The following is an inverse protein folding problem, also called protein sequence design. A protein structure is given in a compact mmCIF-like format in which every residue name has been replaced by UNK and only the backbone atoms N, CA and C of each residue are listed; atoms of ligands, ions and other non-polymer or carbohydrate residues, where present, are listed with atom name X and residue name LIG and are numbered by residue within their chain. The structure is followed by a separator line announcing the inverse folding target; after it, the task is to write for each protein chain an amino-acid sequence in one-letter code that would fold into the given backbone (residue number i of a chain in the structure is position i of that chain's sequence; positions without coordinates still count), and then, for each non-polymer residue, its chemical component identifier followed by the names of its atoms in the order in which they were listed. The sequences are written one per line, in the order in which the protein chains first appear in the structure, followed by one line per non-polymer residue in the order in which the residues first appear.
data_IF_842568486137
#
_entry.id   IF_842568486137
#
_cell.length_a   1.000
_cell.length_b   1.000
_cell.length_c   1.000
_cell.angle_alpha   90.00
_cell.angle_beta   90.00
_cell.angle_gamma   90.00
#
_symmetry.space_group_name_H-M   'P 1'
#
loop_
_entity.id
_entity.type
_entity.pdbx_description
1 polymer ?
#
# COMPACT_ATOMS: atom_id res chain seq x y z
N UNK A 1 -1.61 7.43 -24.98
CA UNK A 1 -0.52 6.26 -23.87
C UNK A 1 -0.38 5.56 -24.59
N UNK A 2 1.05 5.45 -24.87
CA UNK A 2 2.24 4.70 -25.68
C UNK A 2 2.49 3.69 -24.10
N UNK A 3 2.28 2.59 -24.32
CA UNK A 3 2.94 1.48 -23.28
C UNK A 3 3.84 0.61 -23.47
N UNK A 4 4.97 0.65 -22.84
CA UNK A 4 6.39 0.16 -22.66
C UNK A 4 6.42 -1.08 -22.79
N UNK A 5 5.53 -1.96 -23.97
CA UNK A 5 6.03 -3.74 -23.89
C UNK A 5 7.00 -4.45 -24.71
N UNK A 6 7.80 -5.14 -24.07
CA UNK A 6 8.62 -5.65 -24.68
C UNK A 6 8.89 -7.11 -25.80
N UNK A 7 7.47 -7.74 -25.28
CA UNK A 7 7.25 -9.18 -25.67
C UNK A 7 5.62 -8.83 -25.91
N UNK A 8 5.11 -10.20 -26.44
CA UNK A 8 3.51 -10.46 -27.14
C UNK A 8 3.15 -11.58 -25.79
N UNK A 9 1.98 -11.69 -25.71
CA UNK A 9 1.03 -12.88 -24.86
C UNK A 9 0.43 -13.59 -25.57
N UNK A 10 0.92 -15.12 -25.07
CA UNK A 10 0.08 -16.15 -26.00
C UNK A 10 -0.72 -16.87 -24.83
N UNK A 11 -2.08 -17.47 -25.05
CA UNK A 11 -2.20 -18.35 -24.76
C UNK A 11 -2.43 -20.12 -24.66
N UNK A 12 -1.86 -20.62 -23.91
CA UNK A 12 -1.99 -22.18 -24.26
C UNK A 12 -3.04 -23.22 -23.77
N UNK A 13 -3.55 -23.44 -24.43
CA UNK A 13 -4.37 -24.65 -24.18
C UNK A 13 -3.92 -25.65 -23.78
N UNK A 14 -2.83 -25.92 -24.33
CA UNK A 14 -2.44 -27.44 -24.02
C UNK A 14 -0.82 -27.18 -23.73
N UNK A 15 -0.50 -26.82 -22.42
CA UNK A 15 0.79 -26.64 -21.92
C UNK A 15 1.83 -28.19 -21.58
N UNK A 16 2.92 -27.23 -21.37
CA UNK A 16 4.02 -28.72 -21.31
C UNK A 16 3.72 -29.44 -20.42
N UNK A 17 2.70 -29.10 -19.41
CA UNK A 17 2.84 -30.17 -17.90
C UNK A 17 0.60 -30.09 -17.76
N UNK A 18 0.73 -30.30 -18.79
CA UNK A 18 -0.94 -30.82 -19.03
C UNK A 18 -1.70 -31.60 -17.65
N UNK A 19 -0.53 -32.42 -17.39
CA UNK A 19 -1.27 -33.30 -15.60
C UNK A 19 -1.85 -32.24 -15.26
N UNK A 20 -0.67 -31.53 -14.37
CA UNK A 20 -0.88 -30.48 -13.36
C UNK A 20 -1.51 -29.43 -13.56
N UNK A 21 -1.47 -28.66 -14.96
CA UNK A 21 -2.71 -27.30 -15.08
C UNK A 21 -3.22 -27.18 -16.51
N UNK A 22 -4.45 -27.11 -16.87
CA UNK A 22 -4.96 -26.68 -17.89
C UNK A 22 -4.78 -25.59 -18.64
N UNK A 23 -4.28 -24.83 -18.61
CA UNK A 23 -3.53 -23.97 -19.63
C UNK A 23 -2.39 -22.81 -18.63
N UNK A 24 -2.08 -22.47 -19.74
CA UNK A 24 -0.70 -21.30 -19.26
C UNK A 24 -0.68 -19.65 -20.21
N UNK A 25 0.02 -19.23 -19.79
CA UNK A 25 0.51 -18.09 -20.87
C UNK A 25 1.75 -17.81 -20.85
N UNK A 26 2.17 -17.99 -22.24
CA UNK A 26 3.53 -17.47 -22.11
C UNK A 26 3.49 -15.95 -22.83
N UNK A 27 4.93 -15.20 -22.89
CA UNK A 27 5.65 -14.35 -23.36
C UNK A 27 6.03 -14.80 -24.33
N UNK A 28 6.29 -13.94 -25.88
CA UNK A 28 7.23 -14.13 -27.02
C UNK A 28 7.76 -12.84 -27.54
N UNK A 29 9.20 -13.61 -27.54
CA UNK A 29 9.69 -11.94 -28.58
C UNK A 29 9.14 -11.76 -29.43
N UNK A 30 10.05 -10.99 -30.27
CA UNK A 30 9.81 -10.81 -31.98
C UNK A 30 10.44 -11.52 -32.90
N UNK A 31 10.69 -12.37 -32.50
CA UNK A 31 10.96 -13.54 -33.00
C UNK A 31 9.90 -14.93 -32.87
N UNK A 32 8.57 -14.66 -32.50
CA UNK A 32 7.92 -15.72 -32.05
C UNK A 32 8.04 -17.15 -31.41
N UNK A 33 9.56 -16.23 -30.47
CA UNK A 33 10.14 -17.48 -29.67
C UNK A 33 9.74 -17.53 -28.16
N UNK A 34 9.80 -18.56 -27.57
CA UNK A 34 8.99 -18.31 -26.03
C UNK A 34 10.01 -18.11 -25.09
N UNK A 35 9.78 -16.85 -24.68
CA UNK A 35 10.49 -16.33 -23.19
C UNK A 35 9.98 -16.63 -21.98
N UNK A 36 10.93 -17.23 -20.86
CA UNK A 36 10.71 -17.95 -19.83
C UNK A 36 9.76 -19.49 -20.07
N UNK A 37 8.93 -19.73 -18.97
CA UNK A 37 8.43 -20.81 -18.95
C UNK A 37 6.91 -20.72 -18.67
N UNK A 38 5.82 -21.56 -18.63
CA UNK A 38 4.38 -21.35 -18.73
C UNK A 38 4.15 -20.83 -17.17
N UNK A 39 3.54 -19.72 -17.53
CA UNK A 39 2.84 -18.59 -16.28
C UNK A 39 1.53 -19.16 -16.16
N UNK A 40 1.51 -19.75 -15.15
CA UNK A 40 0.32 -20.11 -14.50
C UNK A 40 -0.54 -19.38 -12.74
N UNK A 41 -1.93 -19.04 -12.68
CA UNK A 41 -2.51 -18.00 -12.25
C UNK A 41 -2.06 -18.84 -10.54
N UNK A 42 -1.37 -18.24 -9.90
CA UNK A 42 -0.58 -17.91 -8.24
C UNK A 42 -1.87 -17.76 -7.46
N UNK A 43 -1.62 -19.17 -6.31
CA UNK A 43 -2.99 -18.90 -5.45
C UNK A 43 -2.42 -18.56 -4.10
N UNK A 44 -0.73 -19.16 -3.85
CA UNK A 44 -0.53 -19.10 -2.41
C UNK A 44 -0.19 -17.58 -2.20
N UNK A 45 0.13 -17.62 -0.44
CA UNK A 45 0.57 -16.52 0.01
C UNK A 45 1.64 -15.78 -0.66
N UNK A 46 1.13 -14.53 -0.61
CA UNK A 46 3.06 -13.84 -0.81
C UNK A 46 3.03 -12.38 0.23
N UNK A 47 4.47 -12.24 0.68
CA UNK A 47 4.31 -11.69 1.73
C UNK A 47 5.11 -9.98 1.10
N UNK A 48 4.77 -8.91 1.97
CA UNK A 48 5.18 -8.18 2.05
C UNK A 48 5.65 -6.90 3.11
N UNK A 49 6.87 -6.53 3.35
CA UNK A 49 7.14 -5.53 4.33
C UNK A 49 6.57 -4.42 4.23
N UNK A 50 6.26 -3.05 4.74
CA UNK A 50 6.07 -1.74 4.71
C UNK A 50 7.76 -1.27 5.11
N UNK A 51 7.95 -0.21 4.26
CA UNK A 51 9.55 -0.01 4.48
C UNK A 51 9.25 1.78 4.34
N UNK A 52 8.26 2.42 4.20
CA UNK A 52 7.61 3.77 4.13
C UNK A 52 5.82 3.78 5.03
N UNK A 53 5.50 4.77 5.70
CA UNK A 53 3.57 4.73 5.83
C UNK A 53 3.92 6.06 5.89
N UNK A 54 2.64 6.77 5.08
CA UNK A 54 2.06 8.48 5.22
C UNK A 54 0.77 7.73 5.79
N UNK A 55 0.08 8.78 6.49
CA UNK A 55 -1.10 9.08 7.05
C UNK A 55 -1.52 10.52 6.55
N UNK A 56 -2.58 10.48 5.12
CA UNK A 56 -2.82 11.55 4.52
C UNK A 56 -4.15 11.69 4.88
N UNK A 57 -4.85 12.89 4.70
CA UNK A 57 -5.65 13.66 4.98
C UNK A 57 -6.00 14.63 3.84
N UNK A 58 -6.68 14.24 3.09
CA UNK A 58 -7.57 14.83 1.88
C UNK A 58 -9.12 15.55 2.04
N UNK A 59 -9.45 16.52 1.84
CA UNK A 59 -10.30 17.56 1.36
C UNK A 59 -10.84 17.78 0.07
N UNK A 60 -11.66 17.20 -0.17
CA UNK A 60 -11.87 17.92 -1.61
C UNK A 60 -13.33 18.46 -1.81
N UNK A 61 -13.45 19.68 -2.83
CA UNK A 61 -14.38 20.47 -2.83
C UNK A 61 -15.16 20.55 -4.34
N UNK A 62 -15.96 19.86 -4.30
CA UNK A 62 -16.54 19.47 -5.87
C UNK A 62 -17.61 21.07 -5.84
N UNK A 63 -17.62 22.19 -7.13
CA UNK A 63 -18.33 23.14 -7.08
C UNK A 63 -19.36 22.87 -7.82
N UNK A 64 -20.88 23.29 -7.69
CA UNK A 64 -22.14 23.14 -8.43
C UNK A 64 -21.96 23.47 -9.34
N UNK A 65 -21.56 22.60 -10.92
CA UNK A 65 -21.57 23.46 -12.20
C UNK A 65 -22.61 22.63 -13.40
N UNK A 66 -23.51 23.70 -14.00
CA UNK A 66 -24.06 23.16 -15.25
C UNK A 66 -23.38 23.78 -16.34
N UNK A 67 -22.48 22.45 -16.71
CA UNK A 67 -21.59 22.89 -18.08
C UNK A 67 -22.65 22.59 -19.28
N UNK A 68 -22.61 22.80 -20.13
CA UNK A 68 -23.79 22.70 -21.22
C UNK A 68 -23.58 21.44 -21.58
N UNK A 69 -25.23 20.15 -21.59
CA UNK A 69 -24.83 19.29 -22.30
C UNK A 69 -24.23 17.99 -21.15
N UNK A 70 -24.20 18.57 -19.94
CA UNK A 70 -23.50 17.07 -18.66
C UNK A 70 -25.08 17.61 -17.81
N UNK A 71 -24.61 16.26 -16.99
CA UNK A 71 -25.96 16.56 -15.82
C UNK A 71 -25.28 17.27 -15.10
N UNK A 72 -26.13 18.05 -13.67
CA UNK A 72 -26.00 18.93 -12.65
C UNK A 72 -25.49 18.15 -11.70
N UNK A 73 -23.66 18.62 -11.44
CA UNK A 73 -23.00 18.65 -10.43
C UNK A 73 -23.48 19.11 -9.46
N UNK A 74 -24.24 18.46 -8.17
CA UNK A 74 -24.33 19.60 -6.97
C UNK A 74 -22.89 19.69 -6.38
N UNK A 75 -22.80 20.48 -5.67
CA UNK A 75 -21.47 20.92 -4.59
C UNK A 75 -21.51 19.32 -3.73
N UNK A 76 -20.44 19.39 -3.35
CA UNK A 76 -20.13 18.41 -2.68
C UNK A 76 -18.68 18.63 -1.81
N UNK A 77 -18.65 18.43 -0.28
CA UNK A 77 -17.07 18.86 0.33
C UNK A 77 -17.00 17.12 0.49
N UNK A 78 -16.72 16.07 0.28
CA UNK A 78 -15.61 15.02 0.87
C UNK A 78 -14.39 15.29 1.55
N UNK A 79 -14.27 14.26 2.77
CA UNK A 79 -12.49 14.45 3.47
C UNK A 79 -12.94 13.09 3.81
N UNK A 80 -11.60 12.30 3.21
CA UNK A 80 -11.32 11.36 2.81
C UNK A 80 -9.70 11.40 3.58
N UNK A 81 -9.66 9.91 4.55
CA UNK A 81 -8.14 9.62 5.31
C UNK A 81 -7.83 8.26 4.53
N UNK A 82 -6.46 8.24 4.50
CA UNK A 82 -5.84 7.02 3.81
C UNK A 82 -4.47 7.16 4.53
N UNK A 83 -4.35 5.62 4.74
CA UNK A 83 -2.72 5.09 5.28
C UNK A 83 -2.11 4.72 4.12
N UNK A 84 -1.54 5.32 3.37
CA UNK A 84 -0.01 5.07 2.52
C UNK A 84 0.97 3.79 2.89
N UNK A 85 1.31 2.86 2.63
CA UNK A 85 2.14 1.94 2.84
C UNK A 85 3.09 1.79 1.29
N UNK A 86 4.28 1.97 1.61
CA UNK A 86 5.26 1.85 0.95
C UNK A 86 5.34 0.17 1.09
N UNK A 87 5.54 -1.00 -0.21
CA UNK A 87 5.51 -2.15 0.23
C UNK A 87 7.21 -2.60 -0.21
N UNK A 88 7.72 -3.67 0.37
CA UNK A 88 8.96 -4.50 -0.09
C UNK A 88 8.37 -5.63 -0.27
N UNK A 89 8.63 -6.48 -1.20
CA UNK A 89 8.36 -8.38 -0.98
C UNK A 89 9.17 -8.95 -0.22
N UNK A 90 8.96 -9.64 0.38
CA UNK A 90 9.03 -10.64 1.65
C UNK A 90 8.74 -10.26 2.90
N UNK A 91 8.71 -11.14 3.68
CA UNK A 91 8.62 -10.81 5.27
C UNK A 91 10.01 -11.07 5.74
N UNK A 92 10.20 -10.36 7.06
CA UNK A 92 11.31 -11.00 8.42
C UNK A 92 10.66 -12.17 8.80
N UNK A 93 12.15 -12.82 8.90
CA UNK A 93 11.93 -13.93 9.67
C UNK A 93 12.49 -13.90 11.16
N UNK A 94 11.84 -14.63 11.94
CA UNK A 94 12.37 -14.36 13.24
C UNK A 94 13.96 -14.78 13.83
N UNK A 95 14.31 -15.52 12.88
CA UNK A 95 15.89 -15.49 12.98
C UNK A 95 16.82 -14.67 12.36
N UNK A 96 15.77 -13.58 11.84
CA UNK A 96 16.97 -12.22 11.46
C UNK A 96 17.65 -12.51 9.51
N UNK A 97 17.04 -13.99 9.03
CA UNK A 97 16.76 -14.22 7.73
C UNK A 97 15.91 -13.50 7.35
N UNK A 98 16.17 -13.24 5.42
CA UNK A 98 14.78 -13.28 4.66
C UNK A 98 14.35 -13.99 4.33
N UNK A 99 12.73 -13.98 4.55
CA UNK A 99 12.17 -15.24 4.00
C UNK A 99 12.74 -15.19 2.22
N UNK A 100 12.26 -15.73 0.94
CA UNK A 100 12.64 -15.68 -0.37
C UNK A 100 11.90 -14.43 -0.40
N UNK A 101 12.72 -13.66 -0.73
CA UNK A 101 11.99 -12.56 -1.99
C UNK A 101 11.42 -12.53 -3.30
N UNK A 102 10.36 -12.75 -3.67
CA UNK A 102 9.35 -12.48 -5.07
C UNK A 102 9.58 -11.40 -5.49
N UNK A 103 10.49 -11.46 -6.75
CA UNK A 103 10.49 -10.73 -8.13
C UNK A 103 8.60 -10.20 -8.22
N UNK A 104 8.63 -8.88 -8.58
CA UNK A 104 7.30 -9.10 -9.33
C UNK A 104 7.99 -8.15 -10.52
N UNK A 105 6.91 -8.87 -11.94
CA UNK A 105 6.92 -8.16 -12.93
C UNK A 105 5.70 -7.66 -13.89
N UNK A 106 5.30 -6.59 -14.69
CA UNK A 106 4.77 -6.79 -15.23
C UNK A 106 4.67 -8.23 -16.46
N UNK A 107 3.43 -8.53 -16.55
CA UNK A 107 3.28 -9.64 -18.61
C UNK A 107 4.24 -8.58 -19.49
N UNK A 108 4.80 -8.95 -20.69
CA UNK A 108 5.16 -8.10 -21.61
C UNK A 108 6.50 -7.52 -21.02
N UNK A 109 6.99 -7.81 -20.28
CA UNK A 109 8.78 -7.09 -19.66
C UNK A 109 9.63 -7.93 -18.50
N UNK A 110 10.37 -7.80 -18.82
CA UNK A 110 11.97 -7.93 -16.90
C UNK A 110 11.97 -7.16 -16.30
N UNK A 111 11.16 -5.89 -16.48
CA UNK A 111 11.47 -4.65 -15.64
C UNK A 111 10.74 -5.49 -13.71
N UNK A 112 11.41 -4.80 -13.14
CA UNK A 112 10.93 -5.71 -11.72
C UNK A 112 10.13 -4.28 -11.51
N UNK A 113 9.10 -4.26 -10.90
CA UNK A 113 8.12 -3.33 -10.32
C UNK A 113 8.67 -2.80 -8.85
N UNK A 114 8.71 -1.62 -8.95
CA UNK A 114 9.46 -1.02 -7.68
C UNK A 114 8.94 -0.01 -7.15
N UNK A 115 7.76 -0.04 -7.41
CA UNK A 115 6.33 1.42 -7.09
C UNK A 115 5.58 0.15 -6.31
N UNK A 116 5.27 -0.70 -5.23
CA UNK A 116 4.68 -1.38 -4.59
C UNK A 116 4.39 -0.62 -3.68
N UNK A 117 2.31 -0.32 -3.76
CA UNK A 117 2.10 0.40 -2.88
C UNK A 117 0.66 -0.58 -1.66
N UNK A 118 0.22 -0.31 -0.38
CA UNK A 118 -1.10 -0.57 0.24
C UNK A 118 -1.53 1.14 0.51
N UNK A 119 -2.82 1.16 0.25
CA UNK A 119 -3.53 2.16 0.58
C UNK A 119 -4.85 1.21 1.33
N UNK A 120 -4.49 1.56 2.88
CA UNK A 120 -5.81 1.65 3.57
C UNK A 120 -6.48 2.58 3.78
N UNK A 121 -8.31 2.31 3.48
CA UNK A 121 -8.95 3.33 3.27
C UNK A 121 -10.34 2.81 3.93
N UNK A 122 -11.11 4.16 5.01
CA UNK A 122 -11.84 3.36 5.33
C UNK A 122 -13.26 2.96 4.90
N UNK A 123 -14.19 2.07 5.24
CA UNK A 123 -15.19 2.10 4.75
C UNK A 123 -16.21 3.39 4.99
N UNK A 124 -17.25 3.60 4.38
CA UNK A 124 -18.40 4.43 4.55
C UNK A 124 -19.53 4.22 5.46
N UNK A 125 -19.66 2.67 5.78
CA UNK A 125 -20.29 2.18 7.09
C UNK A 125 -19.25 1.31 7.99
N UNK A 126 -19.78 0.96 9.29
CA UNK A 126 -19.31 0.12 9.95
C UNK A 126 -19.93 -1.19 9.32
N UNK A 127 -21.23 -1.15 9.03
CA UNK A 127 -22.03 -2.44 8.28
C UNK A 127 -20.98 -3.38 6.95
N UNK A 128 -20.54 -2.39 6.57
CA UNK A 128 -19.99 -2.52 5.12
C UNK A 128 -18.90 -3.61 5.28
N UNK A 129 -18.78 -4.47 4.06
CA UNK A 129 -17.67 -5.55 4.18
C UNK A 129 -16.53 -5.21 4.08
N UNK A 130 -15.29 -5.63 4.82
CA UNK A 130 -13.80 -5.48 4.73
C UNK A 130 -13.50 -6.43 3.70
N UNK A 131 -12.81 -5.62 2.64
CA UNK A 131 -11.97 -6.59 1.50
C UNK A 131 -10.91 -5.90 0.86
N UNK A 132 -10.16 -6.16 -0.08
CA UNK A 132 -8.79 -5.68 -0.41
C UNK A 132 -9.14 -6.20 -1.73
N UNK A 133 -8.45 -5.41 -2.87
CA UNK A 133 -8.60 -5.21 -4.66
C UNK A 133 -6.92 -4.99 -4.87
N UNK A 134 -6.59 -5.31 -5.99
CA UNK A 134 -5.41 -5.35 -6.67
C UNK A 134 -5.45 -4.44 -8.04
N UNK A 135 -4.52 -2.91 -7.81
CA UNK A 135 -4.29 -2.68 -9.25
C UNK A 135 -2.94 -2.36 -9.60
N UNK A 136 -2.85 -1.65 -10.73
CA UNK A 136 -1.67 -1.34 -11.57
C UNK A 136 -1.71 -1.68 -12.56
N UNK A 137 -0.30 -1.10 -13.52
CA UNK A 137 -0.01 -0.34 -14.31
C UNK A 137 1.32 -0.77 -14.93
N UNK A 138 1.41 -1.35 -16.45
CA UNK A 138 2.47 -1.34 -16.94
C UNK A 138 2.94 0.28 -17.20
N UNK A 139 4.48 0.52 -17.30
CA UNK A 139 4.69 1.51 -17.33
C UNK A 139 4.33 2.06 -19.04
N UNK A 140 4.33 3.25 -19.02
CA UNK A 140 3.63 4.04 -19.87
C UNK A 140 3.71 5.76 -20.43
N UNK A 141 4.13 5.78 -21.52
CA UNK A 141 4.52 7.80 -21.68
C UNK A 141 3.25 8.39 -22.19
N UNK A 142 3.06 9.39 -21.55
CA UNK A 142 1.88 10.27 -22.45
C UNK A 142 2.29 12.13 -22.66
N UNK A 143 1.91 12.05 -23.73
CA UNK A 143 2.05 13.53 -24.12
C UNK A 143 1.02 14.59 -22.71
N UNK A 144 1.60 15.33 -22.22
CA UNK A 144 0.61 16.20 -21.63
C UNK A 144 1.18 17.97 -22.26
N UNK A 145 0.68 18.97 -21.64
CA UNK A 145 0.68 20.16 -22.08
C UNK A 145 2.35 20.83 -22.03
N UNK A 146 2.89 20.40 -21.20
CA UNK A 146 4.60 20.32 -20.64
C UNK A 146 5.54 19.32 -21.31
N UNK A 147 5.14 18.60 -22.13
CA UNK A 147 5.93 17.39 -22.78
C UNK A 147 5.70 15.89 -21.74
N UNK A 148 6.42 15.51 -22.60
CA UNK A 148 6.19 13.99 -22.32
C UNK A 148 6.53 13.00 -20.83
N UNK A 149 5.74 12.44 -20.05
CA UNK A 149 5.63 12.00 -18.94
C UNK A 149 5.71 10.41 -18.98
N UNK A 150 6.55 9.59 -18.41
CA UNK A 150 6.82 8.32 -18.20
C UNK A 150 6.59 8.43 -16.84
N UNK A 151 5.45 7.04 -16.91
CA UNK A 151 4.68 6.85 -15.35
C UNK A 151 5.89 5.38 -15.55
N UNK A 152 6.34 4.81 -14.38
CA UNK A 152 6.99 3.53 -14.46
C UNK A 152 5.99 2.24 -14.17
N UNK A 153 6.47 1.05 -14.26
CA UNK A 153 5.70 -0.08 -13.65
C UNK A 153 4.94 0.03 -12.30
N UNK A 154 3.55 0.06 -12.10
CA UNK A 154 3.54 0.27 -10.16
C UNK A 154 2.37 -1.07 -10.33
N UNK A 155 2.24 -1.41 -8.84
CA UNK A 155 1.21 -2.11 -8.31
C UNK A 155 0.84 -1.87 -6.62
N UNK A 156 -0.71 -1.52 -7.00
CA UNK A 156 -1.19 -0.89 -5.27
C UNK A 156 -2.18 -1.85 -5.31
N UNK A 157 -2.08 -2.31 -3.94
CA UNK A 157 -3.35 -3.14 -2.76
C UNK A 157 -4.08 -1.39 -2.18
N UNK A 158 -5.13 -2.17 -2.78
CA UNK A 158 -6.19 -1.35 -2.11
C UNK A 158 -6.89 -1.77 -0.55
N UNK A 159 -6.86 -1.95 0.76
CA UNK A 159 -7.42 -2.64 1.65
C UNK A 159 -8.52 -1.34 2.29
N UNK A 160 -9.46 -2.18 2.16
CA UNK A 160 -11.45 -1.33 1.97
C UNK A 160 -11.31 -2.28 3.86
N UNK A 161 -11.17 -1.05 5.11
CA UNK A 161 -11.55 -1.69 6.28
C UNK A 161 -12.41 -0.42 6.71
N UNK A 162 -13.30 -1.37 8.17
CA UNK A 162 -14.37 -0.64 8.74
C UNK A 162 -13.27 0.95 9.46
N UNK A 163 -14.39 2.23 9.78
CA UNK A 163 -13.69 3.37 10.27
C UNK A 163 -13.12 2.97 11.67
N UNK A 164 -13.77 2.06 12.07
CA UNK A 164 -13.14 1.73 13.46
C UNK A 164 -11.62 1.06 13.74
N UNK A 165 -11.49 0.36 12.54
CA UNK A 165 -10.53 -0.51 12.35
C UNK A 165 -9.33 0.22 12.15
N UNK A 166 -9.82 1.32 10.52
CA UNK A 166 -8.81 1.89 10.41
C UNK A 166 -8.50 2.88 11.64
N UNK A 167 -9.48 3.97 11.84
CA UNK A 167 -8.80 4.67 13.73
C UNK A 167 -7.65 3.82 14.26
N UNK A 168 -8.03 2.45 14.67
CA UNK A 168 -6.96 1.90 15.37
C UNK A 168 -5.77 1.97 14.65
N UNK A 169 -5.52 1.61 13.57
CA UNK A 169 -4.35 1.42 12.52
C UNK A 169 -4.00 2.83 12.74
N UNK A 170 -4.80 4.02 12.60
CA UNK A 170 -4.39 5.53 12.11
C UNK A 170 -3.92 6.00 13.88
N UNK A 171 -4.41 5.77 14.75
CA UNK A 171 -3.66 5.89 16.25
C UNK A 171 -2.56 5.16 16.72
N UNK A 172 -2.29 3.82 16.10
CA UNK A 172 -0.84 2.79 15.74
C UNK A 172 0.13 3.51 15.41
N UNK A 173 -0.22 4.19 14.32
CA UNK A 173 0.79 4.91 13.42
C UNK A 173 0.97 6.59 13.79
N UNK A 174 0.28 7.34 14.29
CA UNK A 174 0.56 8.78 14.95
C UNK A 174 1.25 8.21 16.69
N UNK A 175 0.81 7.47 17.43
CA UNK A 175 1.84 7.01 18.09
C UNK A 175 2.82 6.61 18.62
N UNK A 176 3.23 6.23 17.20
CA UNK A 176 4.32 5.67 17.17
C UNK A 176 4.81 4.26 17.66
N UNK A 177 3.52 3.10 17.60
CA UNK A 177 3.54 2.04 18.20
C UNK A 177 3.50 0.89 16.82
N UNK A 178 3.66 1.87 15.97
CA UNK A 178 3.52 0.64 14.60
C UNK A 178 5.04 0.72 14.11
N UNK A 179 5.94 -0.34 15.01
CA UNK A 179 7.43 -0.75 14.34
C UNK A 179 7.56 -1.61 12.85
N UNK A 180 6.57 -2.49 12.75
CA UNK A 180 6.60 -3.15 11.56
C UNK A 180 5.02 -3.39 11.18
N UNK A 181 5.18 -3.71 9.77
CA UNK A 181 4.21 -3.50 8.69
C UNK A 181 4.28 -4.99 8.07
N UNK A 182 3.47 -6.16 8.30
CA UNK A 182 3.58 -7.07 7.33
C UNK A 182 1.93 -7.30 6.74
N UNK A 183 2.40 -7.11 5.53
CA UNK A 183 1.18 -6.97 4.39
C UNK A 183 0.94 -8.63 4.06
N UNK A 184 -0.16 -9.40 3.61
CA UNK A 184 0.13 -10.85 3.08
C UNK A 184 -1.60 -10.64 2.34
N UNK A 185 -1.04 -11.37 0.77
CA UNK A 185 -1.98 -11.33 0.31
C UNK A 185 -2.14 -12.86 -0.23
N UNK A 186 -3.18 -13.69 -0.67
CA UNK A 186 -3.32 -14.92 -1.34
C UNK A 186 -4.39 -14.57 -2.62
N UNK A 187 -4.43 -15.88 -3.28
CA UNK A 187 -5.31 -16.16 -4.41
C UNK A 187 -5.65 -14.22 -4.89
N UNK A 188 -4.35 -13.95 -5.44
CA UNK A 188 -4.55 -12.36 -6.06
C UNK A 188 -4.93 -12.68 -7.57
N UNK A 189 -5.98 -12.13 -8.33
CA UNK A 189 -6.59 -12.48 -9.61
C UNK A 189 -5.53 -11.90 -10.13
N UNK A 190 -5.10 -12.25 -11.57
CA UNK A 190 -3.76 -12.00 -12.17
C UNK A 190 -2.46 -12.06 -12.29
N UNK A 191 -2.00 -12.35 -10.73
CA UNK A 191 -0.93 -13.19 -10.61
C UNK A 191 -0.61 -14.64 -11.16
N UNK A 192 0.71 -14.51 -11.74
CA UNK A 192 0.96 -16.02 -12.47
C UNK A 192 2.31 -16.39 -12.35
N UNK A 193 2.55 -17.22 -12.17
CA UNK A 193 4.04 -17.66 -11.94
C UNK A 193 4.64 -19.22 -12.84
N UNK A 194 5.47 -19.19 -12.41
CA UNK A 194 6.49 -20.66 -13.16
C UNK A 194 5.21 -21.55 -11.72
N UNK A 195 5.43 -23.52 -12.55
CA UNK A 195 4.62 -23.76 -11.72
C UNK A 195 6.03 -24.82 -10.32
N UNK A 196 5.58 -24.62 -9.52
CA UNK A 196 6.51 -25.00 -8.35
C UNK A 196 6.38 -25.64 -7.37
N UNK A 197 7.07 -27.08 -7.20
CA UNK A 197 6.59 -28.22 -6.33
C UNK A 197 6.78 -27.86 -4.28
N UNK A 198 7.23 -26.36 -4.31
CA UNK A 198 7.62 -25.90 -3.21
C UNK A 198 6.59 -24.99 -2.41
N UNK A 199 5.69 -24.59 -3.29
CA UNK A 199 4.34 -23.59 -3.01
C UNK A 199 4.82 -22.13 -2.98
N UNK A 200 6.18 -22.03 -3.67
CA UNK A 200 7.05 -20.74 -3.17
C UNK A 200 7.47 -20.34 -4.34
N UNK A 201 7.61 -19.16 -4.66
CA UNK A 201 7.98 -18.36 -6.14
C UNK A 201 8.76 -17.59 -5.66
N UNK A 202 9.99 -17.22 -6.54
CA UNK A 202 10.97 -15.86 -6.49
C UNK A 202 10.52 -14.97 -7.54
N UNK A 203 9.12 -15.46 -8.56
CA UNK A 203 8.91 -14.69 -9.84
C UNK A 203 7.29 -14.55 -9.71
N UNK A 204 7.25 -13.65 -9.67
CA UNK A 204 5.49 -13.26 -10.03
C UNK A 204 5.35 -12.02 -11.09
N UNK A 205 4.36 -12.42 -12.58
CA UNK A 205 3.86 -12.32 -13.65
C UNK A 205 3.02 -11.91 -12.64
N UNK A 206 2.60 -9.93 -13.67
CA UNK A 206 1.62 -9.01 -13.29
C UNK A 206 0.64 -9.19 -14.53
N UNK A 207 -0.58 -9.56 -14.74
CA UNK A 207 -1.91 -9.19 -15.66
C UNK A 207 -2.65 -8.31 -15.38
N UNK A 208 -2.46 -7.11 -15.58
CA UNK A 208 -3.25 -5.83 -15.28
C UNK A 208 -4.63 -5.99 -15.97
N UNK A 209 -5.74 -5.46 -15.37
CA UNK A 209 -6.91 -5.32 -15.42
C UNK A 209 -7.44 -4.70 -17.13
N UNK A 210 -6.71 -3.97 -17.77
CA UNK A 210 -7.27 -3.28 -18.84
C UNK A 210 -6.28 -3.89 -20.11
N UNK A 211 -6.66 -3.32 -21.01
CA UNK A 211 -6.26 -3.57 -22.68
C UNK A 211 -4.51 -3.02 -22.65
N UNK A 212 -3.77 -2.96 -21.56
CA UNK A 212 -2.53 -2.81 -21.66
C UNK A 212 -1.67 -3.61 -22.25
N UNK A 213 -2.24 -4.84 -21.56
CA UNK A 213 -1.78 -6.52 -22.60
C UNK A 213 -2.72 -6.96 -23.08
N UNK A 214 -2.50 -6.82 -24.47
CA UNK A 214 -3.13 -7.37 -25.43
C UNK A 214 -2.68 -9.59 -25.57
N UNK A 215 -3.61 -10.06 -25.35
CA UNK A 215 -3.14 -11.40 -25.02
C UNK A 215 -4.08 -12.23 -26.73
N UNK A 216 -3.40 -13.10 -27.14
CA UNK A 216 -3.57 -14.03 -28.26
C UNK A 216 -4.63 -14.76 -27.63
N UNK A 217 -5.98 -14.26 -27.21
CA UNK A 217 -6.96 -15.51 -26.83
C UNK A 217 -8.05 -16.00 -28.37
N UNK A 218 -8.14 -17.18 -27.97
CA UNK A 218 -9.66 -17.60 -28.50
C UNK A 218 -11.03 -17.34 -28.52
N UNK A 219 -12.14 -17.11 -29.48
CA UNK A 219 -12.94 -16.82 -29.31
C UNK A 219 -13.94 -16.65 -27.83
N UNK A 220 -14.25 -15.64 -27.12
CA UNK A 220 -15.14 -16.69 -26.37
C UNK A 220 -13.89 -16.96 -25.07
N UNK A 221 -12.68 -16.79 -25.16
CA UNK A 221 -12.02 -16.60 -23.68
C UNK A 221 -11.48 -15.39 -23.15
N UNK A 222 -12.21 -15.97 -21.13
CA UNK A 222 -11.34 -14.48 -21.06
C UNK A 222 -10.17 -15.37 -20.21
N UNK A 223 -9.60 -14.42 -19.64
CA UNK A 223 -8.15 -14.84 -18.77
C UNK A 223 -8.47 -13.73 -17.35
N UNK A 224 -8.04 -14.76 -15.68
CA UNK A 224 -7.73 -13.77 -14.75
C UNK A 224 -6.76 -12.65 -15.25
N UNK A 225 -7.72 -11.80 -14.70
CA UNK A 225 -6.68 -10.06 -14.85
C UNK A 225 -6.55 -9.53 -13.25
N UNK A 226 -5.92 -8.45 -13.15
CA UNK A 226 -5.69 -8.07 -12.21
C UNK A 226 -6.90 -7.23 -11.13
N UNK A 227 -7.02 -7.20 -9.83
CA UNK A 227 -8.31 -6.87 -9.07
C UNK A 227 -8.49 -7.66 -8.42
N UNK A 228 -9.21 -8.45 -8.24
CA UNK A 228 -9.61 -9.40 -6.73
C UNK A 228 -8.40 -10.18 -5.90
N UNK A 229 -8.35 -9.46 -4.71
CA UNK A 229 -7.54 -10.15 -3.73
C UNK A 229 -8.50 -11.26 -3.01
N UNK A 230 -8.13 -12.42 -2.63
CA UNK A 230 -9.39 -13.39 -2.45
C UNK A 230 -8.41 -13.22 -0.60
N UNK A 231 -7.56 -13.36 -0.16
CA UNK A 231 -6.61 -13.18 1.24
C UNK A 231 -5.92 -12.36 1.09
N UNK A 232 -6.34 -11.30 2.88
CA UNK A 232 -5.71 -10.06 2.72
C UNK A 232 -5.15 -10.18 4.42
N UNK A 233 -3.90 -9.98 4.60
CA UNK A 233 -3.91 -10.39 6.40
C UNK A 233 -3.15 -9.01 6.39
N UNK A 234 -2.91 -8.00 7.61
CA UNK A 234 -2.38 -7.06 7.30
C UNK A 234 -1.81 -7.64 9.19
N UNK A 235 -0.63 -7.18 9.44
CA UNK A 235 0.03 -7.30 10.96
C UNK A 235 0.95 -5.44 10.78
N UNK A 236 0.02 -5.39 11.90
CA UNK A 236 1.21 -3.84 12.55
C UNK A 236 1.48 -4.61 14.35
N UNK A 237 3.07 -4.82 13.73
CA UNK A 237 3.68 -5.36 15.17
C UNK A 237 4.13 -4.18 16.03
N UNK A 238 4.36 -3.99 17.11
CA UNK A 238 5.41 -3.14 18.11
C UNK A 238 6.54 -3.87 18.50
N UNK A 239 7.71 -3.64 18.32
CA UNK A 239 8.79 -4.09 18.37
C UNK A 239 9.47 -3.56 20.07
N UNK A 240 8.57 -4.24 21.23
CA UNK A 240 9.57 -4.21 22.62
C UNK A 240 10.51 -4.75 22.64
N UNK A 241 12.19 -4.12 22.16
CA UNK A 241 13.40 -4.22 22.24
C UNK A 241 13.16 -4.32 24.35
N UNK A 242 13.23 -5.68 24.76
CA UNK A 242 13.43 -5.36 26.38
C UNK A 242 14.51 -4.87 26.48
N UNK A 243 14.17 -3.87 27.58
CA UNK A 243 16.02 -3.04 27.81
C UNK A 243 16.16 -3.90 29.10
N UNK A 244 16.20 -5.41 28.83
CA UNK A 244 17.29 -6.26 30.22
C UNK A 244 18.08 -4.88 30.21
N UNK A 245 18.08 -4.64 31.43
CA UNK A 245 18.94 -3.74 32.19
C UNK A 245 20.05 -4.45 32.80
N UNK A 246 21.42 -4.78 31.65
CA UNK A 246 22.05 -5.11 32.34
C UNK A 246 22.79 -4.49 33.90
N UNK A 247 22.48 -5.27 34.79
CA UNK A 247 22.66 -4.76 36.05
C UNK A 247 24.01 -4.53 35.80
N UNK A 248 24.26 -3.79 36.34
CA UNK A 248 25.20 -2.82 36.35
C UNK A 248 26.24 -3.37 37.74
N UNK A 249 27.02 -4.11 36.98
CA UNK A 249 27.93 -4.96 37.93
C UNK A 249 28.46 -3.62 38.74
N UNK A 250 28.06 -3.70 39.65
CA UNK A 250 28.82 -2.39 41.24
C UNK A 250 29.68 -3.33 41.21
N UNK A 251 31.15 -3.28 40.52
CA UNK A 251 32.31 -3.74 40.56
C UNK A 251 33.08 -2.86 41.80
N UNK A 252 33.11 -3.53 43.05
CA UNK A 252 34.15 -3.21 44.36
C UNK A 252 34.67 -2.25 43.77
N UNK A 253 35.10 -1.21 44.75
CA UNK A 253 36.06 -0.69 44.81
C UNK A 253 37.29 -1.51 45.05
N UNK A 254 38.30 -1.55 44.22
CA UNK A 254 39.63 -2.31 44.57
C UNK A 254 40.37 -2.11 43.13
N UNK A 255 41.36 -1.08 43.88
CA UNK A 255 42.90 -0.84 43.53
C UNK A 255 42.95 0.10 42.29
N UNK A 256 43.26 1.48 42.58
CA UNK A 256 44.15 2.50 41.65
C UNK A 256 45.32 1.73 40.76
N UNK A 257 45.06 1.61 39.97
CA UNK A 257 46.51 2.10 39.14
C UNK A 257 46.38 3.33 37.85
N UNK A 258 46.96 4.60 38.34
CA UNK A 258 47.23 5.86 37.67
C UNK A 258 47.74 5.12 36.47
N UNK A 259 47.98 5.53 34.94
CA UNK A 259 48.53 5.55 33.85
C UNK A 259 47.74 7.22 33.18
N UNK A 260 49.28 7.90 32.79
CA UNK A 260 48.63 8.81 32.32
C UNK A 260 47.74 8.90 31.11
N UNK A 261 46.93 9.59 30.77
CA UNK A 261 45.81 10.30 30.24
C UNK A 261 46.48 10.58 28.63
N UNK A 262 46.37 10.29 27.43
CA UNK A 262 45.76 11.42 26.02
C UNK A 262 44.70 12.15 25.95
N UNK A 263 44.37 13.28 25.64
CA UNK A 263 43.25 14.16 25.46
C UNK A 263 42.19 13.67 24.40
N UNK A 264 41.32 12.78 24.26
CA UNK A 264 40.74 12.35 22.84
C UNK A 264 39.44 13.49 23.18
N UNK A 265 39.40 14.18 22.00
CA UNK A 265 38.18 15.63 21.84
C UNK A 265 36.54 14.36 21.97
N UNK A 266 36.56 15.56 22.70
CA UNK A 266 34.77 15.24 23.37
C UNK A 266 33.94 15.54 21.92
N UNK A 267 33.21 14.34 21.63
CA UNK A 267 31.95 14.88 20.91
C UNK A 267 30.72 15.27 21.94
N UNK A 268 30.68 16.03 21.12
CA UNK A 268 29.55 17.25 21.71
C UNK A 268 28.13 15.87 21.73
N UNK A 269 27.26 15.96 22.73
CA UNK A 269 26.28 15.09 23.01
C UNK A 269 24.90 16.08 22.69
N UNK A 270 24.30 15.31 21.44
CA UNK A 270 23.16 16.07 21.00
C UNK A 270 21.90 16.10 22.14
N UNK A 271 21.81 17.07 23.09
CA UNK A 271 20.59 16.86 23.92
C UNK A 271 19.47 16.69 23.21
N UNK A 272 18.69 16.14 23.34
CA UNK A 272 17.09 15.79 22.65
C UNK A 272 16.47 16.56 23.23
N UNK A 273 16.19 18.07 22.84
CA UNK A 273 15.14 18.76 23.88
C UNK A 273 13.48 17.79 23.45
N UNK A 274 13.25 17.74 24.58
CA UNK A 274 11.55 17.40 24.24
C UNK A 274 10.66 18.69 23.79
N UNK A 275 9.98 18.23 22.56
CA UNK A 275 8.76 19.28 21.98
C UNK A 275 7.55 19.33 23.12
N UNK A 276 7.91 20.35 24.12
CA UNK A 276 6.50 21.00 24.46
C UNK A 276 5.94 21.30 23.77
N UNK A 277 4.31 21.00 23.67
CA UNK A 277 2.96 21.51 22.73
C UNK A 277 3.69 23.34 22.77
N UNK A 278 3.39 23.13 21.58
CA UNK A 278 3.58 25.52 21.21
C UNK A 278 2.48 25.96 22.07
N UNK A 279 2.28 27.02 23.11
CA UNK A 279 1.22 27.22 23.69
C UNK A 279 -0.06 28.32 22.47
N UNK A 280 0.62 28.27 21.51
CA UNK A 280 -0.25 29.13 20.32
C UNK A 280 -1.27 28.09 20.04
N UNK A 281 -1.25 26.50 19.99
CA UNK A 281 -1.86 25.00 19.72
C UNK A 281 -2.71 25.33 20.03
N UNK A 282 -2.77 25.56 21.48
CA UNK A 282 -3.94 25.58 22.89
C UNK A 282 -4.27 26.61 22.62
N UNK A 283 -4.00 27.54 22.36
CA UNK A 283 -5.48 28.50 22.15
C UNK A 283 -6.37 28.77 20.57
N UNK A 284 -5.61 28.41 19.37
CA UNK A 284 -6.39 27.57 18.88
C UNK A 284 -7.63 26.39 18.70
N UNK A 285 -7.59 25.45 19.57
CA UNK A 285 -8.60 24.58 20.36
C UNK A 285 -9.53 25.08 21.05
N UNK A 286 -9.25 26.62 21.96
CA UNK A 286 -10.08 26.53 22.85
C UNK A 286 -11.04 27.61 21.83
N UNK A 287 -10.71 28.19 21.03
CA UNK A 287 -11.76 29.22 19.84
C UNK A 287 -12.41 27.93 19.08
N UNK A 288 -12.18 27.03 18.82
CA UNK A 288 -13.16 25.85 18.19
C UNK A 288 -13.90 25.56 19.31
N UNK A 289 -13.95 25.46 20.19
CA UNK A 289 -15.04 25.16 21.41
C UNK A 289 -16.58 25.95 21.12
N UNK A 290 -15.61 27.40 21.20
CA UNK A 290 -17.10 28.14 21.12
C UNK A 290 -17.89 28.67 20.17
N UNK A 291 -16.94 28.15 18.74
CA UNK A 291 -17.76 28.90 17.17
C UNK A 291 -19.01 27.17 17.51
N UNK A 292 -18.45 26.55 17.84
CA UNK A 292 -19.51 25.19 18.03
C UNK A 292 -21.23 25.26 18.59
N UNK A 293 -20.45 26.08 19.97
CA UNK A 293 -22.06 26.46 20.31
C UNK A 293 -23.12 27.43 19.30
N UNK A 294 -22.24 28.57 19.04
CA UNK A 294 -22.88 29.06 17.99
C UNK A 294 -23.99 28.45 17.18
N UNK A 295 -23.53 28.00 16.05
CA UNK A 295 -24.07 26.46 15.11
C UNK A 295 -24.95 25.89 15.66
N UNK A 296 -25.21 25.06 16.62
CA UNK A 296 -25.89 24.17 17.22
C UNK A 296 -27.02 25.38 17.41
N UNK A 297 -27.02 26.45 18.33
CA UNK A 297 -27.97 27.24 18.57
C UNK A 297 -28.65 27.99 17.39
N UNK A 298 -27.98 28.08 16.04
CA UNK A 298 -28.81 28.59 14.68
C UNK A 298 -29.35 27.63 14.03
N UNK A 299 -28.64 26.36 14.23
CA UNK A 299 -29.99 24.88 14.12
C UNK A 299 -31.09 24.69 14.75
N UNK A 300 -30.98 25.06 15.70
CA UNK A 300 -32.47 25.01 16.76
C UNK A 300 -33.13 25.91 16.54
N UNK A 301 -32.40 27.21 16.42
CA UNK A 301 -33.52 28.28 15.77
C UNK A 301 -34.28 28.08 14.78
N UNK A 302 -33.58 27.42 13.84
CA UNK A 302 -33.89 27.30 12.75
C UNK A 302 -35.26 26.04 12.13
N UNK A 303 -34.98 25.38 13.39
CA UNK A 303 -35.87 24.00 13.22
C UNK A 303 -36.80 24.68 14.10
N UNK A 304 -36.90 25.72 14.75
CA UNK A 304 -38.46 26.12 15.90
C UNK A 304 -39.65 27.20 14.50
N UNK A 305 -38.05 27.27 13.97
CA UNK A 305 -38.52 28.51 13.09
C UNK A 305 -40.03 27.82 11.69
N UNK A 306 -38.87 26.75 11.37
CA UNK A 306 -40.13 25.66 10.68
C UNK A 306 -41.38 24.69 10.81
N UNK A 307 -40.84 25.09 12.54
CA UNK A 307 -42.11 23.88 13.08
C UNK A 307 -43.20 24.87 13.67
N UNK A 308 -42.83 26.71 13.41
CA UNK A 308 -44.13 27.89 13.74
C UNK A 308 -44.82 28.08 12.46
N UNK A 309 -44.15 27.78 11.31
CA UNK A 309 -45.04 28.21 9.82
C UNK A 309 -45.68 26.64 9.42
N UNK A 310 -45.86 25.87 10.16
CA UNK A 310 -47.18 24.74 9.64
C UNK A 310 -48.34 24.79 11.02
#
# INVERSE_FOLDING_TARGET
MDYHLDRRLRFLAEPKYASLYSWAINEIDDYDKVVGGDQIPWGWNLYFTGVGIVLGDQISVTEASKFEGRIEQKAEISHQRTIRVKLRPGAPRGDGKQVRQSNFRMFGTDRVITDIQLDILPLKSESDIESCRAWGSVSYTSETDFGDETQEDCLNFNLMVKPSTFELYANRITSGSADQIIFSVGMVTGFYSDWSPSISTSDVKVLTTDREHDVELAAGRSIPRLGTVGEARLYINAERVPQIHRPQNVRDAGMEHEKPTMPIVAAVGVERQATGADPQTLKLLGSLKSSARWIIGLLAALLIATLLER
#
